data_IF_032185850833
#
_entry.id   IF_032185850833
#
_cell.length_a   1.000
_cell.length_b   1.000
_cell.length_c   1.000
_cell.angle_alpha   90.00
_cell.angle_beta   90.00
_cell.angle_gamma   90.00
#
_symmetry.space_group_name_H-M   'P 1'
#
loop_
_entity.id
_entity.type
_entity.pdbx_description
1 polymer ?
#
# COMPACT_ATOMS: atom_id res chain seq x y z
N UNK A 1 -15.63 -6.99 -4.31
CA UNK A 1 -15.00 -6.87 -3.95
C UNK A 1 -14.75 -6.11 -2.78
N UNK A 2 -13.83 -7.37 -1.66
CA UNK A 2 -13.82 -7.08 -0.33
C UNK A 2 -12.07 -6.38 -0.48
N UNK A 3 -11.68 -5.19 -0.12
CA UNK A 3 -10.51 -4.61 0.93
C UNK A 3 -9.31 -4.96 2.01
N UNK A 4 -8.33 -5.17 1.98
CA UNK A 4 -7.68 -5.37 3.11
C UNK A 4 -6.66 -4.71 3.13
N UNK A 5 -6.06 -4.16 4.56
CA UNK A 5 -4.63 -3.91 4.67
C UNK A 5 -3.79 -4.89 5.37
N UNK A 6 -2.56 -5.14 4.87
CA UNK A 6 -1.61 -5.81 5.22
C UNK A 6 -0.14 -6.25 5.45
N UNK A 7 0.44 -6.64 6.51
CA UNK A 7 1.82 -6.80 5.96
C UNK A 7 2.28 -8.18 5.09
N UNK A 8 3.17 -7.30 4.57
CA UNK A 8 4.42 -8.36 3.92
C UNK A 8 5.04 -9.38 4.62
N UNK A 9 4.80 -10.86 4.60
CA UNK A 9 6.20 -10.82 5.01
C UNK A 9 7.62 -11.38 3.88
N UNK A 10 9.01 -10.73 4.06
CA UNK A 10 9.36 -10.85 3.46
C UNK A 10 10.31 -12.49 3.29
N UNK A 11 10.30 -12.62 2.58
CA UNK A 11 11.27 -14.35 2.60
C UNK A 11 12.92 -14.11 2.46
N UNK A 12 12.93 -13.06 2.56
CA UNK A 12 14.87 -13.20 2.23
C UNK A 12 14.64 -12.43 3.66
N UNK A 13 14.12 -11.36 4.65
CA UNK A 13 14.37 -10.55 5.75
C UNK A 13 13.92 -11.31 6.70
N UNK A 14 13.34 -12.42 6.71
CA UNK A 14 12.60 -13.22 8.04
C UNK A 14 11.24 -12.61 7.95
N UNK A 15 11.25 -12.45 9.73
CA UNK A 15 9.39 -11.98 10.09
C UNK A 15 10.08 -10.70 10.23
N UNK A 16 9.06 -9.57 9.45
CA UNK A 16 9.06 -8.70 9.59
C UNK A 16 8.30 -8.25 11.01
N UNK A 17 7.75 -8.69 11.87
CA UNK A 17 6.90 -8.72 12.90
C UNK A 17 8.29 -9.08 14.15
N UNK A 18 8.83 -8.35 15.16
CA UNK A 18 9.69 -8.74 15.59
C UNK A 18 9.32 -9.89 17.17
N UNK A 19 8.05 -10.64 17.46
CA UNK A 19 7.13 -11.10 18.65
C UNK A 19 7.24 -12.29 17.96
N UNK A 20 7.91 -13.24 18.17
CA UNK A 20 7.78 -14.49 17.92
C UNK A 20 6.56 -15.52 17.87
N UNK A 21 5.47 -15.83 16.62
CA UNK A 21 4.30 -16.51 17.15
C UNK A 21 3.81 -16.70 15.74
N UNK A 22 2.83 -16.86 15.48
CA UNK A 22 2.91 -18.07 14.05
C UNK A 22 1.87 -16.81 12.82
N UNK A 23 2.06 -15.68 13.40
CA UNK A 23 1.86 -14.99 12.23
C UNK A 23 3.10 -14.57 11.27
N UNK A 24 4.87 -14.34 12.02
CA UNK A 24 5.57 -14.47 11.43
C UNK A 24 5.77 -15.55 10.38
N UNK A 25 5.13 -16.88 10.04
CA UNK A 25 5.17 -17.43 8.91
C UNK A 25 4.17 -17.05 8.08
N UNK A 26 3.19 -16.20 8.13
CA UNK A 26 2.09 -15.77 7.49
C UNK A 26 2.80 -15.16 5.99
N UNK A 27 2.44 -15.46 5.22
CA UNK A 27 2.28 -15.27 3.84
C UNK A 27 0.92 -14.89 2.98
N UNK A 28 0.64 -13.66 2.43
CA UNK A 28 -1.17 -13.28 2.71
C UNK A 28 -1.24 -13.80 1.42
N UNK A 29 -0.22 -14.06 0.39
CA UNK A 29 -1.00 -14.56 -1.22
C UNK A 29 -1.15 -16.27 -0.86
N UNK A 30 -1.04 -16.99 0.48
CA UNK A 30 -1.32 -18.66 0.91
C UNK A 30 -2.00 -18.43 1.92
N UNK A 31 -2.51 -17.40 2.46
CA UNK A 31 -3.77 -17.51 3.17
C UNK A 31 -4.97 -16.86 2.77
N UNK A 32 -5.02 -16.07 1.29
CA UNK A 32 -6.06 -15.48 0.90
C UNK A 32 -6.23 -15.96 -0.28
N UNK A 33 -6.96 -16.77 -0.92
CA UNK A 33 -7.27 -16.91 -2.21
C UNK A 33 -7.65 -16.11 -3.38
N UNK A 34 -7.06 -15.38 -4.51
CA UNK A 34 -7.60 -14.52 -5.24
C UNK A 34 -7.33 -13.08 -4.76
N UNK A 35 -6.36 -13.42 -3.36
CA UNK A 35 -5.40 -11.96 -3.65
C UNK A 35 -4.69 -11.21 -4.53
N UNK A 36 -5.31 -9.97 -4.40
CA UNK A 36 -5.11 -9.26 -5.94
C UNK A 36 -4.47 -7.73 -5.33
N UNK A 37 -2.79 -7.75 -5.03
CA UNK A 37 -1.83 -6.81 -4.46
C UNK A 37 -1.98 -5.38 -5.25
N UNK A 38 -2.37 -4.38 -4.92
CA UNK A 38 -2.83 -3.54 -5.42
C UNK A 38 -1.85 -1.91 -4.95
N UNK A 39 -1.80 -1.89 -4.16
CA UNK A 39 -0.85 -1.05 -3.35
C UNK A 39 0.35 -1.38 -2.63
N UNK A 40 1.68 -1.08 -2.76
CA UNK A 40 2.93 -1.81 -1.71
C UNK A 40 3.93 -0.70 -1.32
N UNK A 41 3.52 -0.26 -0.02
CA UNK A 41 4.34 0.72 0.65
C UNK A 41 4.95 0.12 1.92
N UNK A 42 5.99 0.83 2.54
CA UNK A 42 6.53 0.40 3.83
C UNK A 42 5.96 1.52 4.62
N UNK A 43 6.61 0.86 6.18
CA UNK A 43 6.28 1.95 7.13
C UNK A 43 7.38 2.32 7.74
N UNK A 44 7.02 2.97 8.73
CA UNK A 44 8.04 4.21 9.19
C UNK A 44 8.88 2.87 9.46
N UNK A 45 9.16 2.00 10.06
CA UNK A 45 9.91 0.64 10.20
C UNK A 45 10.80 0.11 9.23
N UNK A 46 10.50 0.56 7.77
CA UNK A 46 10.69 -0.20 7.06
C UNK A 46 9.84 -1.15 6.12
N UNK A 47 8.93 -1.81 7.24
CA UNK A 47 8.21 -3.07 7.01
C UNK A 47 7.06 -2.46 5.51
N UNK A 48 7.00 -3.82 4.54
CA UNK A 48 6.26 -3.74 3.48
C UNK A 48 4.93 -3.76 4.63
N UNK A 49 3.91 -2.89 3.96
CA UNK A 49 2.50 -2.87 3.52
C UNK A 49 1.86 -2.71 2.49
N UNK A 50 0.55 -3.57 2.59
CA UNK A 50 0.19 -4.04 1.30
C UNK A 50 -1.36 -3.31 1.82
N UNK A 51 -1.85 -2.91 0.44
CA UNK A 51 -3.38 -2.97 0.06
C UNK A 51 -3.84 -3.66 -0.74
N UNK A 52 -4.72 -4.88 -0.41
CA UNK A 52 -5.14 -5.87 -1.41
C UNK A 52 -6.67 -5.61 -1.45
N UNK A 53 -6.86 -6.38 -2.63
CA UNK A 53 -8.58 -6.75 -2.89
C UNK A 53 -8.34 -8.52 -2.76
N UNK A 54 -9.95 -9.28 -2.86
CA UNK A 54 -10.17 -9.82 -2.54
C UNK A 54 -11.22 -10.40 -2.95
N UNK A 55 -11.58 -11.71 -3.27
CA UNK A 55 -13.19 -12.13 -3.77
C UNK A 55 -14.36 -11.69 -2.57
N UNK A 56 -15.06 -11.01 -2.72
CA UNK A 56 -16.47 -11.09 -1.83
C UNK A 56 -16.73 -12.33 -0.80
N UNK A 57 -16.23 -13.63 -1.51
CA UNK A 57 -16.66 -14.75 -0.85
C UNK A 57 -15.37 -15.24 0.37
N UNK A 58 -14.01 -14.16 0.36
CA UNK A 58 -13.32 -14.44 0.89
C UNK A 58 -13.65 -13.95 2.52
N UNK A 59 -13.27 -14.28 3.17
CA UNK A 59 -13.00 -14.12 4.54
C UNK A 59 -12.08 -13.75 4.90
N UNK A 60 -12.13 -12.52 6.11
CA UNK A 60 -10.93 -11.84 6.28
C UNK A 60 -11.18 -11.29 7.49
N UNK A 61 -10.53 -11.93 8.31
CA UNK A 61 -10.51 -11.46 9.85
C UNK A 61 -9.15 -10.61 10.63
N UNK A 62 -9.79 -9.68 11.41
CA UNK A 62 -8.49 -8.97 11.70
C UNK A 62 -7.52 -9.26 12.46
N UNK A 63 -6.48 -9.13 12.43
CA UNK A 63 -5.46 -9.48 13.30
C UNK A 63 -3.70 -8.30 13.77
N UNK A 64 -3.80 -8.61 14.96
CA UNK A 64 -3.02 -7.44 15.47
C UNK A 64 -1.85 -8.08 16.08
N UNK A 65 -1.01 -8.08 15.99
CA UNK A 65 0.53 -8.28 16.54
C UNK A 65 1.37 -7.37 16.86
N UNK A 66 1.80 -7.11 18.21
CA UNK A 66 1.67 -5.77 18.95
C UNK A 66 1.35 -4.93 18.55
N UNK A 67 1.97 -3.88 18.14
CA UNK A 67 1.37 -2.41 17.61
C UNK A 67 0.77 -2.37 16.07
N UNK A 68 0.96 -3.22 15.50
CA UNK A 68 0.46 -3.28 14.09
C UNK A 68 -0.50 -4.50 14.26
N UNK A 69 -1.25 -3.44 12.79
CA UNK A 69 -2.41 -4.73 12.54
C UNK A 69 -2.33 -5.51 11.19
N UNK A 70 -1.77 -6.19 11.68
CA UNK A 70 -1.03 -7.28 10.71
C UNK A 70 -1.87 -7.79 9.50
N UNK A 71 -3.32 -7.96 9.87
CA UNK A 71 -4.59 -7.92 8.81
C UNK A 71 -5.41 -6.88 9.18
N UNK A 72 -5.93 -6.25 7.94
CA UNK A 72 -7.11 -5.20 8.85
C UNK A 72 -8.32 -5.36 7.64
N UNK A 73 -9.47 -5.64 7.61
CA UNK A 73 -10.62 -5.39 6.90
C UNK A 73 -10.68 -3.66 6.49
N UNK A 74 -11.13 -3.59 5.32
CA UNK A 74 -11.11 -1.63 4.97
C UNK A 74 -12.46 -1.96 4.60
N UNK A 75 -12.98 -0.47 4.33
CA UNK A 75 -14.29 -0.10 3.88
C UNK A 75 -13.88 0.47 2.27
N UNK A 76 -14.84 0.40 1.14
CA UNK A 76 -14.27 0.86 0.10
C UNK A 76 -13.64 2.16 -0.23
N UNK A 77 -14.62 3.24 1.11
CA UNK A 77 -14.58 4.30 1.79
C UNK A 77 -12.51 4.33 1.64
N UNK A 78 -12.66 3.98 3.03
CA UNK A 78 -10.77 3.56 3.64
C UNK A 78 -9.58 3.43 2.31
N UNK A 79 -10.22 2.17 1.64
CA UNK A 79 -9.51 1.97 0.81
C UNK A 79 -9.24 3.07 -0.47
N UNK A 80 -10.43 3.62 -0.87
CA UNK A 80 -9.95 4.89 -1.33
C UNK A 80 -9.06 6.53 -0.79
N UNK A 81 -9.31 6.14 0.68
CA UNK A 81 -8.57 7.69 0.68
C UNK A 81 -7.04 7.56 0.62
N UNK A 82 -6.24 6.32 0.32
CA UNK A 82 -5.09 5.78 -0.33
C UNK A 82 -5.03 6.03 -1.64
N UNK A 83 -6.38 4.92 -2.51
CA UNK A 83 -5.97 4.60 -3.86
C UNK A 83 -5.85 6.26 -4.69
N UNK A 84 -6.87 7.06 -4.15
CA UNK A 84 -7.32 8.24 -4.53
C UNK A 84 -5.51 9.01 -4.64
N UNK A 85 -4.92 9.64 -3.57
CA UNK A 85 -4.34 10.74 -4.30
C UNK A 85 -2.67 9.52 -4.54
N UNK A 86 -2.77 8.07 -4.49
CA UNK A 86 -2.11 8.14 -5.53
C UNK A 86 -2.29 7.35 -6.74
N UNK A 87 -3.47 7.54 -7.16
CA UNK A 87 -3.78 7.27 -8.64
C UNK A 87 -3.30 9.31 -9.11
N UNK A 88 -3.46 9.60 -8.74
CA UNK A 88 -3.41 11.53 -8.67
C UNK A 88 -1.81 11.55 -9.30
N UNK A 89 -1.00 10.98 -8.07
CA UNK A 89 0.66 11.07 -8.11
C UNK A 89 0.70 10.00 -9.55
N UNK A 90 0.34 8.95 -9.93
CA UNK A 90 0.23 8.47 -10.98
C UNK A 90 0.31 8.92 -12.22
N UNK A 91 -0.35 9.55 -12.35
CA UNK A 91 -1.20 10.74 -13.13
C UNK A 91 0.52 11.89 -13.18
N UNK A 92 0.47 12.50 -12.32
CA UNK A 92 1.30 13.35 -12.66
C UNK A 92 2.93 13.42 -12.96
N UNK A 93 2.71 11.95 -11.67
CA UNK A 93 4.84 11.35 -12.74
C UNK A 93 4.16 10.94 -14.56
N UNK A 94 3.09 10.85 -15.15
CA UNK A 94 3.08 10.49 -16.40
C UNK A 94 3.04 11.82 -17.32
N UNK A 95 2.75 12.85 -16.54
CA UNK A 95 2.40 14.57 -16.98
C UNK A 95 3.57 14.98 -17.15
N UNK A 96 4.60 14.66 -16.24
CA UNK A 96 6.04 15.07 -15.79
C UNK A 96 7.03 14.69 -16.79
N UNK A 97 6.68 13.55 -17.09
CA UNK A 97 7.41 12.53 -17.73
C UNK A 97 6.73 13.33 -19.68
N UNK A 98 6.20 13.20 -20.04
CA UNK A 98 5.62 13.97 -21.44
C UNK A 98 6.28 15.17 -21.28
N UNK A 99 6.49 16.11 -20.53
CA UNK A 99 6.59 17.69 -19.86
C UNK A 99 8.47 17.61 -20.58
N UNK A 100 8.85 16.72 -19.93
CA UNK A 100 10.52 16.22 -20.15
C UNK A 100 10.91 15.79 -21.64
N UNK A 101 9.92 14.71 -21.98
CA UNK A 101 10.48 14.32 -23.54
C UNK A 101 10.18 15.41 -24.67
N UNK A 102 9.41 16.80 -24.07
CA UNK A 102 9.01 17.59 -24.89
C UNK A 102 10.47 18.97 -24.36
N UNK A 103 11.01 18.73 -23.44
CA UNK A 103 12.08 19.61 -23.34
C UNK A 103 11.27 20.75 -22.25
N UNK A 104 10.43 20.71 -21.74
CA UNK A 104 10.18 21.40 -20.54
C UNK A 104 10.15 20.81 -19.28
N UNK A 105 11.39 21.09 -18.95
CA UNK A 105 11.82 20.57 -17.75
C UNK A 105 11.42 21.77 -16.34
N UNK A 106 10.89 23.12 -16.58
CA UNK A 106 10.46 23.57 -15.71
C UNK A 106 8.75 22.79 -15.11
N UNK A 107 8.31 22.70 -16.35
CA UNK A 107 6.59 21.59 -15.83
C UNK A 107 6.95 20.75 -15.47
N UNK A 108 7.91 20.02 -16.19
CA UNK A 108 8.19 18.23 -15.54
C UNK A 108 8.89 18.24 -13.75
N UNK A 109 9.61 19.82 -13.35
CA UNK A 109 9.60 19.44 -12.21
C UNK A 109 8.73 19.80 -10.96
N UNK A 110 7.88 21.13 -11.84
CA UNK A 110 6.54 20.92 -10.75
C UNK A 110 5.87 19.98 -10.39
N UNK A 111 5.10 18.95 -11.34
CA UNK A 111 4.80 18.05 -11.79
C UNK A 111 4.73 17.08 -10.86
N UNK A 112 6.80 16.30 -10.64
CA UNK A 112 7.31 15.83 -9.98
C UNK A 112 7.21 16.12 -8.48
N UNK A 113 7.02 17.16 -8.44
CA UNK A 113 6.94 17.82 -6.85
C UNK A 113 5.41 17.76 -6.56
N UNK A 114 4.60 17.86 -7.26
CA UNK A 114 2.91 17.74 -6.76
C UNK A 114 2.85 16.14 -7.02
N UNK A 115 3.08 15.24 -8.02
CA UNK A 115 3.44 13.70 -7.69
C UNK A 115 4.04 13.31 -5.92
N UNK A 116 5.28 13.65 -5.67
CA UNK A 116 5.78 13.60 -4.43
C UNK A 116 4.53 13.88 -3.67
N UNK A 117 4.05 14.74 -3.11
CA UNK A 117 3.29 15.21 -2.43
C UNK A 117 1.68 14.49 -2.77
N UNK A 118 1.48 14.34 -3.30
CA UNK A 118 -0.05 13.43 -3.63
C UNK A 118 0.17 11.85 -3.25
N UNK A 119 1.35 11.54 -3.47
CA UNK A 119 2.39 10.00 -3.00
C UNK A 119 2.09 10.02 -1.07
N UNK A 120 2.96 11.05 -0.75
CA UNK A 120 2.87 11.42 0.27
C UNK A 120 1.69 11.47 1.62
N UNK A 121 0.59 11.86 0.77
CA UNK A 121 -0.55 11.85 1.24
C UNK A 121 -1.31 10.43 1.65
N UNK A 122 -1.00 9.86 0.00
CA UNK A 122 -1.50 7.80 0.62
C UNK A 122 -0.99 7.59 1.54
N UNK A 123 0.63 8.20 1.22
CA UNK A 123 1.36 7.25 2.77
C UNK A 123 0.49 7.50 3.74
N UNK A 124 0.39 8.52 3.92
CA UNK A 124 -0.06 9.43 5.53
C UNK A 124 -1.01 8.39 5.63
N UNK A 125 -1.93 8.30 4.83
CA UNK A 125 -3.57 7.84 5.11
C UNK A 125 -3.72 6.13 5.36
N UNK A 126 -2.75 5.86 4.30
CA UNK A 126 -2.53 4.58 4.63
C UNK A 126 -2.05 3.74 5.98
N UNK A 127 -1.26 4.71 6.72
CA UNK A 127 -0.02 4.35 7.75
C UNK A 127 -1.58 5.03 9.27
N UNK A 128 -2.59 5.86 8.19
CA UNK A 128 -3.19 5.97 9.72
C UNK A 128 -4.42 5.21 9.40
N UNK A 129 -4.49 3.99 8.87
CA UNK A 129 -5.41 3.05 8.90
C UNK A 129 -5.80 2.12 10.25
#
# INVERSE_FOLDING_TARGET
MKYLKHYWKSTTSGDYLTTANSIDKRHPETEFAGLDVQIWMHDADGVDVCMSQVPDSTTVTDVTIGSKKSVQSLTETQYNTVKTPLDASNVLNDEAMTAEMSGDTSTATTKRNEATTKYNEAKTALLAL
#
